data_IF_929742831365
#
_entry.id   IF_929742831365
#
_cell.length_a   1.000
_cell.length_b   1.000
_cell.length_c   1.000
_cell.angle_alpha   90.00
_cell.angle_beta   90.00
_cell.angle_gamma   90.00
#
_symmetry.space_group_name_H-M   'P 1'
#
loop_
_entity.id
_entity.type
_entity.pdbx_description
1 polymer ?
#
# COMPACT_ATOMS: atom_id res chain seq x y z
N UNK A 1 18.02 -54.74 -23.39
CA UNK A 1 19.79 -54.26 -23.18
C UNK A 1 18.89 -52.94 -23.67
N UNK A 2 18.64 -51.57 -23.29
CA UNK A 2 18.11 -50.91 -24.17
C UNK A 2 18.88 -49.34 -24.05
N UNK A 3 19.48 -48.72 -24.41
CA UNK A 3 20.16 -47.89 -23.88
C UNK A 3 19.93 -46.37 -23.90
N UNK A 4 18.94 -46.04 -23.20
CA UNK A 4 18.62 -44.55 -23.61
C UNK A 4 19.88 -43.95 -23.12
N UNK A 5 19.61 -42.33 -24.34
CA UNK A 5 20.68 -41.65 -24.49
C UNK A 5 20.56 -40.59 -23.49
N UNK A 6 22.02 -40.10 -22.87
CA UNK A 6 22.15 -39.21 -22.55
C UNK A 6 21.81 -37.54 -22.63
N UNK A 7 20.98 -37.30 -23.51
CA UNK A 7 20.89 -36.06 -24.17
C UNK A 7 19.63 -35.79 -23.20
N UNK A 8 18.39 -36.91 -22.52
CA UNK A 8 17.54 -36.62 -22.24
C UNK A 8 17.73 -35.71 -20.14
N UNK A 9 18.79 -35.58 -20.20
CA UNK A 9 19.28 -34.80 -18.84
C UNK A 9 19.78 -33.50 -18.51
N UNK A 10 19.73 -32.97 -19.92
CA UNK A 10 20.37 -30.88 -20.11
C UNK A 10 19.54 -30.11 -20.11
N UNK A 11 18.26 -30.76 -20.37
CA UNK A 11 17.17 -29.35 -20.40
C UNK A 11 16.64 -29.42 -18.63
N UNK A 12 17.76 -28.18 -18.11
CA UNK A 12 16.78 -27.78 -16.89
C UNK A 12 17.79 -26.44 -17.78
N UNK A 13 16.63 -25.59 -17.98
CA UNK A 13 16.61 -24.42 -18.91
C UNK A 13 17.43 -23.34 -17.67
N UNK A 14 18.31 -23.14 -18.56
CA UNK A 14 19.42 -22.03 -18.05
C UNK A 14 18.36 -20.53 -19.16
N UNK A 15 17.43 -20.17 -18.05
CA UNK A 15 16.94 -18.86 -18.54
C UNK A 15 17.99 -18.36 -18.19
N UNK A 16 18.28 -17.54 -19.25
CA UNK A 16 19.46 -16.73 -19.65
C UNK A 16 19.15 -15.84 -18.63
N UNK A 17 20.45 -15.48 -17.46
CA UNK A 17 20.32 -14.43 -16.41
C UNK A 17 20.42 -13.11 -16.81
N UNK A 18 20.64 -13.02 -18.21
CA UNK A 18 20.57 -11.63 -18.92
C UNK A 18 18.81 -10.87 -19.25
N UNK A 19 17.72 -11.68 -19.13
CA UNK A 19 16.68 -11.52 -19.49
C UNK A 19 15.81 -10.89 -17.90
N UNK A 20 16.88 -11.87 -16.63
CA UNK A 20 16.22 -11.28 -15.12
C UNK A 20 16.65 -9.90 -14.70
N UNK A 21 18.12 -9.70 -15.21
CA UNK A 21 18.17 -8.33 -14.89
C UNK A 21 17.68 -7.41 -15.61
N UNK A 22 17.40 -7.68 -17.09
CA UNK A 22 16.20 -6.49 -17.95
C UNK A 22 15.11 -6.30 -17.19
N UNK A 23 14.81 -7.26 -16.96
CA UNK A 23 13.22 -7.34 -15.78
C UNK A 23 13.09 -6.12 -14.63
N UNK A 24 14.28 -6.68 -13.51
CA UNK A 24 14.18 -6.44 -12.65
C UNK A 24 14.55 -4.43 -12.78
N UNK A 25 15.80 -4.31 -13.72
CA UNK A 25 16.10 -3.21 -14.37
C UNK A 25 14.56 -2.43 -14.85
N UNK A 26 14.22 -2.62 -15.77
CA UNK A 26 12.96 -1.96 -16.00
C UNK A 26 11.96 -1.73 -15.25
N UNK A 27 11.44 -2.88 -14.16
CA UNK A 27 11.02 -2.16 -12.59
C UNK A 27 11.44 -1.25 -12.36
N UNK A 28 12.92 -1.30 -11.52
CA UNK A 28 13.54 -0.38 -11.31
C UNK A 28 13.30 1.62 -11.56
N UNK A 29 13.86 0.85 -13.61
CA UNK A 29 13.31 2.76 -13.58
C UNK A 29 12.35 2.95 -13.63
N UNK A 30 11.30 2.28 -14.11
CA UNK A 30 9.60 2.43 -13.78
C UNK A 30 9.26 3.23 -12.56
N UNK A 31 9.53 2.67 -11.64
CA UNK A 31 9.19 2.72 -10.30
C UNK A 31 10.22 4.06 -9.92
N UNK A 32 11.07 4.20 -10.26
CA UNK A 32 11.94 5.27 -10.00
C UNK A 32 10.94 6.60 -10.80
N UNK A 33 10.75 6.56 -11.96
CA UNK A 33 9.79 7.18 -12.80
C UNK A 33 8.68 7.68 -11.82
N UNK A 34 7.99 6.53 -11.74
CA UNK A 34 6.99 6.78 -11.15
C UNK A 34 6.65 7.90 -9.63
N UNK A 35 7.86 7.13 -9.02
CA UNK A 35 8.35 7.89 -7.42
C UNK A 35 8.69 9.32 -8.40
N UNK A 36 9.65 9.53 -9.10
CA UNK A 36 9.47 11.44 -9.38
C UNK A 36 8.16 12.03 -10.15
N UNK A 37 7.64 11.17 -11.02
CA UNK A 37 6.20 11.86 -11.35
C UNK A 37 5.38 11.90 -10.14
N UNK A 38 5.37 11.49 -9.04
CA UNK A 38 4.66 11.37 -7.82
C UNK A 38 5.18 12.18 -7.18
N UNK A 39 6.35 12.43 -6.80
CA UNK A 39 6.81 13.81 -5.79
C UNK A 39 6.65 15.17 -6.61
N UNK A 40 6.46 15.32 -8.27
CA UNK A 40 6.51 16.35 -8.98
C UNK A 40 4.88 16.88 -9.24
N UNK A 41 3.86 16.06 -9.04
CA UNK A 41 2.75 15.85 -9.15
C UNK A 41 2.16 16.47 -7.62
N UNK A 42 2.80 16.09 -6.98
CA UNK A 42 2.42 16.31 -5.15
C UNK A 42 2.72 17.58 -4.59
N UNK A 43 4.05 18.02 -4.81
CA UNK A 43 4.81 19.07 -4.76
C UNK A 43 4.40 20.09 -5.13
N UNK A 44 3.78 20.55 -6.72
CA UNK A 44 3.90 21.31 -7.49
C UNK A 44 2.25 21.42 -7.63
N UNK A 45 1.37 20.89 -7.17
CA UNK A 45 -0.22 20.76 -7.12
C UNK A 45 -0.99 20.29 -5.81
N UNK A 46 -0.63 18.95 -5.84
CA UNK A 46 -1.84 18.75 -4.77
C UNK A 46 -1.34 19.41 -3.32
N UNK A 47 -0.61 19.36 -3.19
CA UNK A 47 0.39 19.87 -1.98
C UNK A 47 0.05 21.44 -1.87
N UNK A 48 -0.26 22.12 -2.94
CA UNK A 48 -0.16 23.56 -2.87
C UNK A 48 -2.05 23.69 -2.84
N UNK A 49 -2.86 22.94 -3.83
CA UNK A 49 -4.84 22.79 -3.56
C UNK A 49 -4.83 22.36 -2.16
N UNK A 50 -4.49 21.35 -1.32
CA UNK A 50 -4.99 21.03 -0.02
C UNK A 50 -6.05 20.16 0.15
N UNK A 51 -7.09 20.44 -0.94
CA UNK A 51 -7.94 19.62 -0.29
C UNK A 51 -8.63 18.33 -0.66
N UNK A 52 -7.59 17.63 -1.33
CA UNK A 52 -7.46 16.24 -1.22
C UNK A 52 -6.85 15.79 0.01
N UNK A 53 -5.83 15.94 0.56
CA UNK A 53 -5.70 15.91 2.12
C UNK A 53 -6.40 16.47 3.11
N UNK A 54 -7.25 17.07 2.90
CA UNK A 54 -8.24 17.79 3.70
C UNK A 54 -9.42 17.09 4.19
N UNK A 55 -9.96 16.25 2.48
CA UNK A 55 -10.35 15.51 2.30
C UNK A 55 -10.82 14.12 3.05
N UNK A 56 -9.27 13.35 2.62
CA UNK A 56 -8.81 12.88 2.83
C UNK A 56 -8.64 12.11 4.49
N UNK A 57 -7.87 13.44 5.56
CA UNK A 57 -7.91 13.43 6.47
C UNK A 57 -9.27 13.25 7.72
N UNK A 58 -10.21 14.48 6.92
CA UNK A 58 -11.69 14.35 7.62
C UNK A 58 -12.42 13.20 7.65
N UNK A 59 -12.16 12.45 6.45
CA UNK A 59 -12.56 10.95 6.27
C UNK A 59 -12.33 10.14 6.89
N UNK A 60 -11.19 10.00 7.00
CA UNK A 60 -10.08 9.25 8.23
C UNK A 60 -10.58 9.14 9.53
N UNK A 61 -10.74 10.67 9.88
CA UNK A 61 -11.02 10.95 11.46
C UNK A 61 -12.42 10.26 11.51
N UNK A 62 -13.47 10.67 10.46
CA UNK A 62 -14.73 10.61 10.79
C UNK A 62 -14.46 9.26 10.89
N UNK A 63 -14.10 7.89 9.99
CA UNK A 63 -14.74 7.11 9.94
C UNK A 63 -13.45 5.97 11.35
N UNK A 64 -12.64 6.41 11.51
CA UNK A 64 -11.47 6.13 13.03
C UNK A 64 -12.62 6.24 13.98
N UNK A 65 -13.18 7.18 14.23
CA UNK A 65 -14.27 7.69 15.60
C UNK A 65 -15.48 6.78 15.51
N UNK A 66 -15.97 6.21 14.34
CA UNK A 66 -16.79 5.20 13.97
C UNK A 66 -16.52 3.90 14.39
N UNK A 67 -15.09 3.80 14.10
CA UNK A 67 -14.45 2.23 14.26
C UNK A 67 -14.48 2.62 16.40
N UNK A 68 -13.65 3.33 17.09
CA UNK A 68 -13.59 3.38 18.15
C UNK A 68 -14.89 3.66 18.85
N UNK A 69 -16.40 4.00 18.25
CA UNK A 69 -17.47 3.70 18.87
C UNK A 69 -18.51 2.39 18.84
N UNK A 70 -17.96 1.73 17.94
CA UNK A 70 -18.07 0.40 17.85
C UNK A 70 -17.34 -0.36 18.98
N UNK A 71 -15.88 -0.15 19.22
CA UNK A 71 -15.36 -0.48 20.03
C UNK A 71 -15.58 -0.15 21.69
N UNK A 72 -16.73 0.59 21.83
CA UNK A 72 -17.09 0.99 23.32
C UNK A 72 -16.88 2.44 23.93
N UNK A 73 -15.93 2.76 23.05
CA UNK A 73 -15.50 4.61 23.35
C UNK A 73 -16.36 5.70 22.80
N UNK A 74 -16.35 6.75 23.99
CA UNK A 74 -17.20 7.77 23.89
C UNK A 74 -16.40 8.62 22.42
N UNK A 75 -16.81 7.90 21.26
CA UNK A 75 -15.80 8.71 20.49
C UNK A 75 -16.07 9.77 18.85
N UNK A 76 -15.22 10.83 18.83
CA UNK A 76 -15.75 11.85 18.23
C UNK A 76 -15.27 12.66 17.52
N UNK A 77 -15.06 13.61 16.29
CA UNK A 77 -14.38 14.52 15.47
C UNK A 77 -14.58 15.48 16.06
N UNK A 78 -13.07 16.09 16.76
CA UNK A 78 -13.50 17.72 16.34
C UNK A 78 -12.33 18.33 15.29
N UNK A 79 -12.89 20.00 14.64
CA UNK A 79 -12.75 20.51 13.48
C UNK A 79 -12.15 19.66 12.45
N UNK A 80 -12.95 18.72 12.30
CA UNK A 80 -12.97 17.71 11.27
C UNK A 80 -11.99 16.61 10.63
N UNK A 81 -10.81 16.98 11.29
CA UNK A 81 -9.66 15.88 11.34
C UNK A 81 -9.34 15.72 12.82
N UNK A 82 -9.71 16.21 13.67
CA UNK A 82 -9.51 16.25 15.37
C UNK A 82 -10.30 14.47 15.65
N UNK A 83 -9.19 13.55 15.91
CA UNK A 83 -10.53 12.38 16.77
C UNK A 83 -10.16 12.91 18.52
N UNK A 84 -11.66 12.18 18.70
CA UNK A 84 -11.93 12.60 20.38
C UNK A 84 -12.00 11.29 20.98
N UNK A 85 -11.50 11.42 22.22
CA UNK A 85 -12.55 10.51 22.99
C UNK A 85 -12.49 10.76 24.02
N UNK A 86 -14.13 10.96 25.09
CA UNK A 86 -14.19 11.48 25.95
C UNK A 86 -13.99 12.95 26.34
N UNK A 87 -14.26 13.60 25.01
CA UNK A 87 -14.26 14.99 24.75
C UNK A 87 -12.83 15.30 24.70
N UNK A 88 -12.07 14.26 24.47
CA UNK A 88 -10.26 14.72 24.73
C UNK A 88 -9.72 14.90 23.60
N UNK A 89 -8.90 15.38 22.94
CA UNK A 89 -8.42 15.21 21.56
C UNK A 89 -7.11 14.25 21.93
N UNK A 90 -7.21 13.63 21.05
CA UNK A 90 -6.60 12.05 20.89
C UNK A 90 -5.39 12.19 19.77
N UNK A 91 -6.38 12.44 18.34
CA UNK A 91 -4.94 12.07 17.69
C UNK A 91 -5.90 13.41 16.28
N UNK A 92 -4.84 14.14 15.87
CA UNK A 92 -4.85 15.16 14.86
C UNK A 92 -4.30 13.97 13.25
N UNK A 93 -5.51 13.92 12.94
CA UNK A 93 -5.37 13.14 11.55
C UNK A 93 -4.50 14.20 9.94
N UNK A 94 -3.38 14.17 9.79
CA UNK A 94 -2.52 14.92 8.83
C UNK A 94 -2.37 14.31 7.95
N UNK A 95 -1.49 15.06 7.20
CA UNK A 95 -0.61 14.63 5.83
C UNK A 95 -0.24 13.23 5.53
N UNK A 96 0.53 12.56 6.65
CA UNK A 96 1.28 11.17 6.98
C UNK A 96 0.25 10.50 7.18
N UNK A 97 -1.11 10.77 7.81
CA UNK A 97 -2.06 9.98 8.55
C UNK A 97 -2.78 9.40 7.49
N UNK A 98 -3.45 10.74 6.15
CA UNK A 98 -4.42 10.53 5.25
C UNK A 98 -4.43 9.21 4.42
N UNK A 99 -3.37 8.56 4.29
CA UNK A 99 -2.98 7.51 3.28
C UNK A 99 -2.15 7.90 1.94
N UNK A 100 -2.84 9.10 1.40
CA UNK A 100 -2.61 9.64 0.20
C UNK A 100 -1.25 8.84 -0.33
N UNK A 101 -0.12 9.04 0.24
CA UNK A 101 1.17 8.33 -0.12
C UNK A 101 1.19 6.93 -0.62
N UNK A 102 0.40 6.06 0.46
CA UNK A 102 0.36 4.94 0.72
C UNK A 102 -0.72 4.47 -0.63
N UNK A 103 -1.14 5.40 -1.24
CA UNK A 103 -2.51 4.90 -1.74
C UNK A 103 -1.52 5.28 -3.35
N UNK A 104 -1.10 6.07 -3.55
CA UNK A 104 -0.18 6.45 -4.53
C UNK A 104 0.85 4.95 -4.97
N UNK A 105 1.47 5.03 -3.65
CA UNK A 105 2.70 4.03 -3.98
C UNK A 105 2.31 2.33 -4.18
N UNK A 106 0.58 1.80 -3.67
CA UNK A 106 0.57 0.56 -4.25
C UNK A 106 0.11 0.92 -5.69
N UNK A 107 -1.05 1.74 -6.31
CA UNK A 107 -1.00 1.90 -7.29
C UNK A 107 -0.06 1.86 -8.58
N UNK A 108 1.56 2.34 -8.12
CA UNK A 108 2.09 3.08 -8.60
C UNK A 108 3.02 1.42 -8.73
N UNK A 109 3.18 0.19 -7.86
CA UNK A 109 3.26 -0.88 -8.11
C UNK A 109 2.87 -1.73 -8.84
N UNK A 110 1.43 -1.88 -8.93
CA UNK A 110 0.67 -2.29 -9.75
C UNK A 110 0.86 -1.91 -11.23
N UNK A 111 1.11 -1.31 -11.36
CA UNK A 111 1.35 -0.06 -12.68
C UNK A 111 2.63 -0.50 -13.14
N UNK A 112 3.66 -0.07 -12.31
CA UNK A 112 5.30 -0.87 -13.09
C UNK A 112 5.05 -2.26 -13.13
N UNK A 113 4.78 -2.82 -12.66
CA UNK A 113 4.29 -4.63 -12.57
C UNK A 113 3.94 -4.58 -14.67
N UNK A 114 4.63 -5.82 -14.69
CA UNK A 114 4.24 -6.02 -16.16
C UNK A 114 2.46 -6.81 -15.86
N UNK A 115 1.36 -7.01 -16.53
CA UNK A 115 0.34 -7.87 -16.43
C UNK A 115 -0.64 -7.17 -16.92
N UNK A 116 -1.70 -8.31 -17.51
CA UNK A 116 -2.87 -7.58 -18.15
C UNK A 116 -3.62 -6.23 -17.62
N UNK A 117 -3.96 -5.03 -18.42
CA UNK A 117 -4.79 -4.09 -17.80
C UNK A 117 -5.76 -4.16 -17.32
N UNK A 118 -7.07 -5.08 -18.00
CA UNK A 118 -7.98 -5.69 -17.31
C UNK A 118 -8.19 -6.24 -15.92
N UNK A 119 -6.73 -6.87 -15.36
CA UNK A 119 -6.65 -7.43 -13.93
C UNK A 119 -6.45 -5.95 -13.09
N UNK A 120 -5.58 -5.15 -13.94
CA UNK A 120 -5.48 -3.81 -13.17
C UNK A 120 -6.51 -3.32 -12.75
N UNK A 121 -7.17 -3.25 -13.52
CA UNK A 121 -8.45 -2.33 -13.24
C UNK A 121 -9.81 -2.55 -12.17
N UNK A 122 -9.40 -3.75 -11.69
CA UNK A 122 -10.60 -4.22 -10.69
C UNK A 122 -9.52 -4.15 -9.34
N UNK A 123 -8.09 -5.05 -9.65
CA UNK A 123 -7.25 -4.74 -8.31
C UNK A 123 -6.81 -3.83 -7.89
N UNK A 124 -6.72 -2.63 -8.28
CA UNK A 124 -6.26 -1.78 -7.98
C UNK A 124 -7.33 -0.88 -6.94
N UNK A 125 -8.24 -0.72 -7.63
CA UNK A 125 -9.85 -0.11 -6.51
C UNK A 125 -9.79 -1.03 -5.41
N UNK A 126 -9.78 -2.53 -5.74
CA UNK A 126 -10.07 -3.56 -4.32
C UNK A 126 -8.51 -3.34 -3.12
N UNK A 127 -7.49 -3.09 -3.68
CA UNK A 127 -6.40 -2.67 -2.88
C UNK A 127 -6.48 -1.63 -1.92
N UNK A 128 -6.86 -0.38 -3.12
CA UNK A 128 -6.99 0.91 -1.85
C UNK A 128 -8.30 1.01 -1.06
N UNK A 129 -9.29 0.06 -1.39
CA UNK A 129 -10.51 -0.34 -0.24
C UNK A 129 -9.51 -0.78 0.82
N UNK A 130 -8.73 -2.37 0.59
CA UNK A 130 -8.03 -2.73 1.76
C UNK A 130 -7.22 -2.07 2.48
N UNK A 131 -6.06 -1.10 1.64
CA UNK A 131 -5.47 -0.13 2.65
C UNK A 131 -6.39 1.34 3.00
N UNK A 132 -7.61 1.62 2.45
CA UNK A 132 -8.36 2.37 3.20
C UNK A 132 -8.56 2.31 4.49
N UNK A 133 -9.05 0.94 4.50
CA UNK A 133 -9.59 0.30 6.01
C UNK A 133 -8.56 0.14 7.06
N UNK A 134 -7.54 -0.48 6.05
CA UNK A 134 -6.36 -0.37 7.36
C UNK A 134 -5.66 0.50 7.72
N UNK A 135 -5.72 1.76 7.32
CA UNK A 135 -5.62 3.54 7.62
C UNK A 135 -6.30 3.58 8.51
N UNK A 136 -8.05 3.36 8.45
CA UNK A 136 -8.87 3.58 9.65
C UNK A 136 -7.87 3.15 10.88
N UNK A 137 -8.13 1.48 10.66
CA UNK A 137 -7.39 0.92 11.92
C UNK A 137 -6.58 1.26 12.58
N UNK A 138 -5.43 1.81 11.65
CA UNK A 138 -4.22 2.80 12.36
C UNK A 138 -4.58 3.67 13.44
N UNK A 139 -5.51 5.01 12.58
CA UNK A 139 -5.90 6.24 13.57
C UNK A 139 -6.84 5.73 14.67
N UNK A 140 -7.33 4.91 14.38
CA UNK A 140 -8.34 4.34 15.43
C UNK A 140 -7.40 3.61 16.75
N UNK A 141 -6.53 2.57 16.38
CA UNK A 141 -5.30 2.14 16.92
C UNK A 141 -4.01 3.17 17.52
N UNK A 142 -4.03 4.11 17.18
CA UNK A 142 -3.84 5.08 17.31
C UNK A 142 -3.85 5.94 18.57
N UNK A 143 -5.25 6.40 18.30
CA UNK A 143 -6.67 7.08 19.42
C UNK A 143 -6.37 6.53 20.56
N UNK A 144 -6.62 4.74 21.03
CA UNK A 144 -6.27 3.96 21.56
C UNK A 144 -5.01 4.10 22.76
N UNK A 145 -3.56 4.01 21.65
CA UNK A 145 -2.84 4.11 22.24
C UNK A 145 -2.75 5.01 23.09
N UNK A 146 -3.04 6.49 22.44
CA UNK A 146 -2.58 7.78 22.86
C UNK A 146 -3.76 8.05 24.36
N UNK A 147 -4.70 6.89 24.57
CA UNK A 147 -5.57 6.81 25.70
C UNK A 147 -4.79 6.09 27.15
N UNK A 148 -4.58 4.73 26.82
CA UNK A 148 -3.45 4.16 27.37
C UNK A 148 -2.09 4.42 27.95
N UNK A 149 -1.55 4.69 26.54
CA UNK A 149 0.01 4.72 26.36
C UNK A 149 0.25 5.39 25.65
N UNK A 150 0.32 6.91 25.81
CA UNK A 150 0.59 8.15 25.17
C UNK A 150 2.39 8.33 25.37
N UNK A 151 2.80 8.27 26.15
CA UNK A 151 4.65 8.38 25.29
C UNK A 151 5.04 6.96 24.49
N UNK A 152 4.10 6.27 24.43
CA UNK A 152 4.30 5.74 22.96
C UNK A 152 3.59 5.81 21.61
N UNK A 153 3.14 6.90 21.69
CA UNK A 153 2.55 7.03 20.22
C UNK A 153 3.40 7.87 19.47
N UNK A 154 4.45 8.73 19.52
CA UNK A 154 5.36 8.81 18.66
C UNK A 154 6.18 7.58 17.87
N UNK A 155 6.40 6.73 18.73
CA UNK A 155 6.92 5.56 17.97
C UNK A 155 6.41 4.74 17.21
N UNK A 156 5.09 4.48 17.87
CA UNK A 156 4.06 3.70 17.15
C UNK A 156 3.42 4.35 15.82
N UNK A 157 3.11 5.96 15.72
CA UNK A 157 3.09 6.41 14.76
C UNK A 157 4.08 6.40 13.75
N UNK A 158 5.48 6.18 13.82
CA UNK A 158 6.33 6.40 13.00
C UNK A 158 6.32 5.18 12.42
N UNK A 159 6.88 4.04 13.33
CA UNK A 159 7.58 3.10 12.91
C UNK A 159 7.02 1.56 12.92
N UNK A 160 5.83 1.78 14.22
CA UNK A 160 5.23 0.52 14.37
C UNK A 160 3.84 0.24 13.19
N UNK A 161 3.25 1.09 13.12
CA UNK A 161 2.10 1.45 12.24
C UNK A 161 2.93 1.35 10.68
N UNK A 162 3.20 2.07 10.55
CA UNK A 162 4.15 2.23 9.30
C UNK A 162 4.58 1.13 8.65
N UNK A 163 5.30 0.14 9.41
CA UNK A 163 5.76 -0.99 8.99
C UNK A 163 4.50 -2.10 9.10
N UNK A 164 3.60 -1.87 9.41
CA UNK A 164 2.13 -2.53 9.35
C UNK A 164 1.37 -2.75 8.32
N UNK A 165 1.60 -1.19 8.02
CA UNK A 165 0.88 -0.91 7.09
C UNK A 165 1.50 -1.35 5.59
N UNK A 166 2.80 -1.30 5.73
CA UNK A 166 3.66 -1.06 4.23
C UNK A 166 4.15 -2.67 4.16
N UNK A 167 4.06 -3.48 5.23
CA UNK A 167 4.11 -5.18 5.18
C UNK A 167 2.65 -5.36 4.45
N UNK A 168 1.37 -4.73 4.60
CA UNK A 168 0.11 -4.98 3.66
C UNK A 168 0.25 -4.40 2.74
N UNK A 169 0.74 -3.88 2.89
CA UNK A 169 0.95 -2.96 0.71
C UNK A 169 1.92 -4.60 -0.44
N UNK A 170 2.77 -4.44 1.04
CA UNK A 170 3.63 -5.81 0.12
C UNK A 170 3.05 -6.79 -0.22
N UNK A 171 2.69 -7.30 0.41
CA UNK A 171 1.82 -8.30 0.52
C UNK A 171 0.71 -8.40 -0.29
N UNK A 172 -0.18 -7.44 -0.72
CA UNK A 172 -1.02 -7.09 -1.22
C UNK A 172 -0.47 -7.15 -2.95
N UNK A 173 0.34 -6.30 -2.95
CA UNK A 173 1.06 -6.49 -3.90
C UNK A 173 2.23 -7.81 -4.67
N UNK A 174 2.68 -8.78 -3.55
CA UNK A 174 2.54 -9.79 -3.55
C UNK A 174 1.90 -10.71 -4.23
N UNK A 175 0.57 -10.73 -3.89
CA UNK A 175 -0.81 -11.22 -3.88
C UNK A 175 -0.71 -10.92 -5.95
N UNK A 176 -0.58 -9.79 -6.04
CA UNK A 176 -0.94 -9.64 -7.65
C UNK A 176 0.50 -10.05 -8.48
N UNK A 177 1.27 -10.02 -7.83
CA UNK A 177 2.37 -10.97 -9.04
C UNK A 177 2.33 -12.03 -8.77
N UNK A 178 1.96 -13.02 -7.93
CA UNK A 178 1.69 -14.05 -7.96
C UNK A 178 0.92 -14.90 -8.54
N UNK A 179 -0.66 -13.95 -9.11
CA UNK A 179 -1.74 -14.64 -9.47
C UNK A 179 -1.70 -13.52 -10.87
N UNK A 180 -1.15 -12.55 -10.89
CA UNK A 180 -1.45 -12.08 -12.45
C UNK A 180 -0.60 -11.60 -13.48
N UNK A 181 1.10 -11.08 -12.62
CA UNK A 181 1.77 -11.46 -12.97
C UNK A 181 2.61 -12.95 -13.63
N UNK A 182 2.40 -13.62 -14.27
CA UNK A 182 2.87 -14.55 -14.59
C UNK A 182 3.96 -14.08 -16.06
N UNK A 183 4.85 -14.93 -15.97
CA UNK A 183 5.69 -15.45 -17.18
C UNK A 183 5.61 -15.52 -18.03
N UNK A 184 5.38 -15.28 -18.97
CA UNK A 184 5.25 -15.05 -20.83
C UNK A 184 5.52 -16.62 -21.21
N UNK A 185 6.34 -17.83 -20.26
CA UNK A 185 7.07 -19.01 -20.71
C UNK A 185 5.98 -20.13 -20.67
N UNK A 186 5.01 -20.35 -20.15
CA UNK A 186 3.85 -21.05 -19.86
C UNK A 186 3.44 -21.36 -21.33
N UNK A 187 2.63 -20.00 -21.59
CA UNK A 187 2.06 -20.05 -23.42
C UNK A 187 2.47 -20.46 -24.09
N UNK A 188 4.06 -20.30 -24.10
CA UNK A 188 4.86 -20.94 -25.53
C UNK A 188 5.25 -22.39 -25.54
N UNK A 189 4.34 -23.54 -24.57
CA UNK A 189 5.21 -24.95 -24.55
C UNK A 189 3.85 -25.50 -24.19
N UNK A 190 2.22 -24.90 -24.33
CA UNK A 190 1.00 -25.69 -24.66
C UNK A 190 0.55 -25.41 -26.08
#
# INVERSE_FOLDING_TARGET
MAILPVSALLTFDLVPVDSRKRHLLRFGLLSAAMYLLWFGVYEHWLAQDGRLDTVLSNNIAANSAVVLRVLGFDAGTAQANLVTIDQRAVVSVGHPCNGLVLYALFTGFILAFPGPIRQKAWFIPLGLVIIYVVNILRVAALAINHVYAHGTVDFNHHYTFTFVVYSFILLLWLAWVRRFAQPQTEAAVA
#
